data_IF_482847744472
#
_entry.id   IF_482847744472
#
_cell.length_a   1.000
_cell.length_b   1.000
_cell.length_c   1.000
_cell.angle_alpha   90.00
_cell.angle_beta   90.00
_cell.angle_gamma   90.00
#
_symmetry.space_group_name_H-M   'P 1'
#
loop_
_entity.id
_entity.type
_entity.pdbx_description
1 polymer ?
#
# COMPACT_ATOMS: atom_id res chain seq x y z
N UNK A 1 -64.44 -55.01 -69.64
CA UNK A 1 -62.94 -54.92 -68.76
C UNK A 1 -61.92 -54.44 -69.91
N UNK A 2 -61.95 -54.13 -70.69
CA UNK A 2 -60.71 -53.19 -72.33
C UNK A 2 -61.28 -51.59 -71.71
N UNK A 3 -62.88 -51.82 -71.97
CA UNK A 3 -62.69 -50.09 -72.29
C UNK A 3 -62.76 -49.09 -70.71
N UNK A 4 -62.44 -49.66 -69.51
CA UNK A 4 -62.66 -49.25 -68.25
C UNK A 4 -61.01 -49.58 -68.31
N UNK A 5 -60.01 -49.99 -68.60
CA UNK A 5 -58.64 -50.20 -68.66
C UNK A 5 -57.95 -49.00 -69.25
N UNK A 6 -58.94 -48.57 -70.63
CA UNK A 6 -58.20 -47.85 -71.41
C UNK A 6 -58.92 -46.20 -71.05
N UNK A 7 -60.12 -46.53 -70.27
CA UNK A 7 -60.45 -44.91 -69.87
C UNK A 7 -59.38 -44.30 -68.20
N UNK A 8 -59.13 -46.13 -67.75
CA UNK A 8 -58.07 -45.30 -66.92
C UNK A 8 -57.08 -44.97 -67.18
N UNK A 9 -56.47 -45.27 -68.22
CA UNK A 9 -55.34 -45.10 -69.07
C UNK A 9 -55.14 -43.95 -69.19
N UNK A 10 -55.98 -43.35 -70.07
CA UNK A 10 -56.28 -41.81 -70.57
C UNK A 10 -56.17 -40.99 -69.24
N UNK A 11 -57.42 -40.74 -68.27
CA UNK A 11 -56.82 -40.71 -66.44
C UNK A 11 -56.08 -40.75 -66.03
N UNK A 12 -54.97 -41.69 -66.33
CA UNK A 12 -53.85 -42.01 -65.63
C UNK A 12 -52.65 -40.69 -66.53
N UNK A 13 -52.62 -40.59 -67.84
CA UNK A 13 -51.87 -39.90 -68.84
C UNK A 13 -52.13 -38.19 -68.32
N UNK A 14 -54.06 -38.21 -68.79
CA UNK A 14 -54.19 -36.85 -68.37
C UNK A 14 -53.81 -36.49 -66.93
N UNK A 15 -53.60 -37.14 -65.74
CA UNK A 15 -53.01 -36.73 -64.34
C UNK A 15 -51.30 -36.53 -64.29
N UNK A 16 -51.07 -37.55 -65.22
CA UNK A 16 -49.90 -37.51 -65.28
C UNK A 16 -49.10 -35.68 -66.03
N UNK A 17 -50.03 -35.57 -67.20
CA UNK A 17 -49.54 -34.85 -67.93
C UNK A 17 -49.54 -33.50 -66.87
N UNK A 18 -50.82 -33.20 -66.01
CA UNK A 18 -51.44 -32.15 -65.10
C UNK A 18 -50.03 -31.66 -64.28
N UNK A 19 -49.80 -33.19 -63.39
CA UNK A 19 -48.50 -33.11 -62.50
C UNK A 19 -47.46 -32.50 -62.81
N UNK A 20 -46.99 -32.98 -64.74
CA UNK A 20 -46.20 -32.33 -65.46
C UNK A 20 -46.23 -31.17 -65.44
N UNK A 21 -47.70 -30.43 -65.56
CA UNK A 21 -47.58 -29.07 -66.19
C UNK A 21 -47.70 -28.42 -64.88
N UNK A 22 -48.07 -28.68 -63.56
CA UNK A 22 -48.39 -28.25 -62.09
C UNK A 22 -46.56 -27.96 -61.81
N UNK A 23 -45.60 -29.02 -62.16
CA UNK A 23 -44.33 -29.12 -61.71
C UNK A 23 -43.37 -27.77 -62.75
N UNK A 24 -43.70 -28.09 -63.79
CA UNK A 24 -43.04 -27.09 -64.56
C UNK A 24 -43.67 -25.70 -64.33
N UNK A 25 -44.87 -25.50 -64.03
CA UNK A 25 -45.38 -23.83 -63.29
C UNK A 25 -45.03 -23.69 -62.18
N UNK A 26 -44.73 -24.63 -61.17
CA UNK A 26 -44.62 -24.43 -59.39
C UNK A 26 -43.45 -24.93 -58.93
N UNK A 27 -43.08 -25.80 -59.73
CA UNK A 27 -41.72 -26.47 -58.67
C UNK A 27 -40.46 -25.92 -59.68
N UNK A 28 -40.40 -25.88 -61.04
CA UNK A 28 -39.16 -24.69 -61.56
C UNK A 28 -39.13 -23.37 -60.94
N UNK A 29 -39.79 -22.90 -61.39
CA UNK A 29 -40.00 -21.17 -60.53
C UNK A 29 -39.64 -21.09 -59.32
N UNK A 30 -40.18 -21.68 -58.47
CA UNK A 30 -39.59 -22.20 -56.90
C UNK A 30 -37.79 -22.56 -57.02
N UNK A 31 -37.49 -23.52 -57.78
CA UNK A 31 -36.00 -23.73 -57.68
C UNK A 31 -35.12 -22.75 -58.31
N UNK A 32 -35.46 -21.79 -59.09
CA UNK A 32 -35.25 -21.09 -60.01
C UNK A 32 -34.97 -19.16 -58.82
N UNK A 33 -36.15 -19.38 -57.94
CA UNK A 33 -35.98 -18.60 -56.88
C UNK A 33 -35.38 -18.84 -55.85
N UNK A 34 -35.43 -20.11 -55.72
CA UNK A 34 -34.37 -20.55 -54.54
C UNK A 34 -32.63 -20.31 -54.46
N UNK A 35 -32.90 -20.59 -55.86
CA UNK A 35 -30.92 -20.74 -56.49
C UNK A 35 -31.09 -18.96 -57.27
N UNK A 36 -31.69 -17.81 -57.11
CA UNK A 36 -31.36 -16.50 -57.26
C UNK A 36 -31.50 -15.88 -55.87
N UNK A 37 -32.34 -16.25 -54.72
CA UNK A 37 -31.62 -16.20 -53.22
C UNK A 37 -30.38 -16.55 -53.09
N UNK A 38 -29.97 -17.42 -52.99
CA UNK A 38 -28.93 -17.47 -53.31
C UNK A 38 -27.17 -17.22 -53.75
N UNK A 39 -27.84 -16.88 -55.07
CA UNK A 39 -27.22 -15.90 -55.68
C UNK A 39 -27.18 -14.70 -55.43
N UNK A 40 -27.94 -13.94 -54.97
CA UNK A 40 -27.98 -12.57 -54.12
C UNK A 40 -27.78 -12.22 -53.11
N UNK A 41 -27.87 -13.46 -51.71
CA UNK A 41 -27.00 -13.88 -50.74
C UNK A 41 -26.03 -13.56 -51.29
N UNK A 42 -25.01 -14.64 -52.07
CA UNK A 42 -23.51 -14.64 -52.31
C UNK A 42 -23.10 -13.03 -52.60
N UNK A 43 -23.63 -12.27 -53.65
CA UNK A 43 -23.68 -10.47 -54.07
C UNK A 43 -24.29 -9.67 -52.94
N UNK A 44 -24.52 -9.79 -52.40
CA UNK A 44 -24.59 -8.88 -51.09
C UNK A 44 -23.27 -9.28 -49.84
N UNK A 45 -22.77 -10.65 -49.77
CA UNK A 45 -21.62 -10.58 -48.70
C UNK A 45 -20.64 -10.33 -49.81
N UNK A 46 -20.29 -10.57 -50.50
CA UNK A 46 -19.02 -9.76 -51.42
C UNK A 46 -19.12 -8.41 -51.43
N UNK A 47 -20.36 -7.73 -51.87
CA UNK A 47 -20.35 -6.54 -51.82
C UNK A 47 -20.18 -5.88 -50.08
N UNK A 48 -20.58 -6.83 -49.05
CA UNK A 48 -20.15 -6.09 -47.65
C UNK A 48 -18.20 -6.49 -47.34
N UNK A 49 -17.95 -7.54 -48.08
CA UNK A 49 -16.72 -7.59 -47.94
C UNK A 49 -15.83 -6.32 -48.69
N UNK A 50 -16.33 -6.13 -50.24
CA UNK A 50 -15.74 -4.97 -50.58
C UNK A 50 -15.46 -3.47 -49.81
N UNK A 51 -17.22 -3.45 -49.44
CA UNK A 51 -17.17 -2.12 -48.52
C UNK A 51 -16.21 -2.32 -47.27
N UNK A 52 -15.83 -3.52 -46.50
CA UNK A 52 -15.09 -3.82 -45.70
C UNK A 52 -13.80 -3.43 -46.29
N UNK A 53 -13.10 -4.10 -47.15
CA UNK A 53 -11.43 -3.82 -47.64
C UNK A 53 -11.49 -2.50 -47.91
N UNK A 54 -12.50 -1.68 -49.01
CA UNK A 54 -12.54 -0.30 -49.18
C UNK A 54 -12.26 0.85 -47.73
N UNK A 55 -13.33 0.45 -46.60
CA UNK A 55 -12.63 1.03 -45.33
C UNK A 55 -11.42 0.77 -44.56
N UNK A 56 -10.81 -0.04 -44.51
CA UNK A 56 -9.42 -0.87 -44.26
C UNK A 56 -8.26 0.22 -44.66
N UNK A 57 -8.79 0.17 -46.48
CA UNK A 57 -7.65 0.61 -47.22
C UNK A 57 -7.40 2.55 -47.16
N UNK A 58 -8.91 3.13 -46.94
CA UNK A 58 -8.89 4.02 -46.49
C UNK A 58 -8.53 4.91 -44.92
N UNK A 59 -8.54 3.78 -43.50
CA UNK A 59 -8.08 3.94 -42.94
C UNK A 59 -6.20 3.79 -42.67
N UNK A 60 -5.78 2.55 -43.77
CA UNK A 60 -5.08 2.85 -43.75
C UNK A 60 -3.85 3.42 -44.06
N UNK A 61 -4.69 4.57 -45.68
CA UNK A 61 -3.73 5.32 -46.25
C UNK A 61 -3.96 6.85 -45.15
N UNK A 62 -4.67 6.95 -44.14
CA UNK A 62 -5.02 7.83 -42.92
C UNK A 62 -3.53 7.68 -41.94
N UNK A 63 -3.63 6.13 -41.60
CA UNK A 63 -2.85 6.07 -41.11
C UNK A 63 -0.96 6.41 -41.63
N UNK A 64 -0.90 5.95 -42.59
CA UNK A 64 0.45 6.23 -43.29
C UNK A 64 0.99 7.39 -43.39
N UNK A 65 -0.10 8.57 -43.26
CA UNK A 65 0.09 10.02 -44.01
C UNK A 65 0.03 10.40 -42.34
N UNK A 66 -0.09 9.70 -41.28
CA UNK A 66 0.11 10.23 -40.19
C UNK A 66 1.31 9.43 -39.41
N UNK A 67 1.49 8.52 -39.83
CA UNK A 67 3.36 8.04 -39.67
C UNK A 67 4.38 8.65 -40.54
N UNK A 68 4.05 9.44 -41.62
CA UNK A 68 4.79 10.03 -42.70
C UNK A 68 5.33 11.34 -41.87
N UNK A 69 4.33 11.73 -41.39
CA UNK A 69 4.75 13.16 -40.42
C UNK A 69 5.22 13.38 -39.14
N UNK A 70 6.35 14.23 -38.76
CA UNK A 70 7.20 14.47 -38.13
C UNK A 70 6.84 14.83 -36.95
N UNK A 71 5.86 15.45 -36.82
CA UNK A 71 5.21 16.03 -35.29
C UNK A 71 4.68 14.39 -34.41
N UNK A 72 4.53 13.30 -35.31
CA UNK A 72 4.32 12.40 -34.48
C UNK A 72 2.96 11.94 -33.92
N UNK A 73 1.80 12.86 -34.40
CA UNK A 73 0.33 12.45 -32.97
C UNK A 73 0.24 11.46 -32.74
N UNK A 74 0.55 10.48 -31.93
CA UNK A 74 0.83 9.53 -31.57
C UNK A 74 -0.43 8.90 -30.96
N UNK A 75 -1.07 9.74 -30.59
CA UNK A 75 -3.27 9.67 -30.55
C UNK A 75 -3.57 9.15 -31.71
N UNK A 76 -3.58 10.28 -32.53
CA UNK A 76 -4.22 10.08 -33.95
C UNK A 76 -3.76 8.83 -34.74
N UNK A 77 -2.50 8.43 -34.17
CA UNK A 77 -1.86 7.07 -34.59
C UNK A 77 -2.79 6.01 -33.92
N UNK A 78 -2.88 6.06 -32.76
CA UNK A 78 -3.82 5.22 -31.80
C UNK A 78 -4.95 4.50 -31.83
N UNK A 79 -6.08 6.08 -32.43
CA UNK A 79 -7.20 5.62 -32.87
C UNK A 79 -7.38 4.96 -34.23
N UNK A 80 -6.50 5.54 -35.49
CA UNK A 80 -6.23 4.85 -36.59
C UNK A 80 -6.32 3.25 -35.95
N UNK A 81 -5.15 2.65 -35.33
CA UNK A 81 -4.81 1.24 -35.08
C UNK A 81 -6.47 0.76 -34.36
N UNK A 82 -7.02 1.52 -33.58
CA UNK A 82 -8.01 0.52 -32.85
C UNK A 82 -9.09 0.10 -33.78
N UNK A 83 -9.42 1.45 -34.76
CA UNK A 83 -10.35 0.83 -35.76
C UNK A 83 -9.72 0.29 -36.41
N UNK A 84 -8.37 -0.09 -37.58
CA UNK A 84 -8.05 -0.55 -38.02
C UNK A 84 -8.59 -2.36 -37.49
N UNK A 85 -8.07 -2.50 -35.98
CA UNK A 85 -8.49 -3.84 -35.66
C UNK A 85 -9.48 -4.42 -35.28
N UNK A 86 -10.87 -3.20 -35.29
CA UNK A 86 -12.53 -3.42 -35.06
C UNK A 86 -12.30 -3.88 -36.42
N UNK A 87 -11.75 -3.12 -37.59
CA UNK A 87 -12.49 -3.43 -39.18
C UNK A 87 -11.62 -4.99 -39.22
N UNK A 88 -10.52 -5.35 -38.57
CA UNK A 88 -10.27 -6.90 -39.02
C UNK A 88 -10.91 -7.85 -38.26
N UNK A 89 -11.34 -7.58 -37.01
CA UNK A 89 -11.84 -8.45 -36.03
C UNK A 89 -13.33 -8.90 -36.36
N UNK A 90 -14.25 -8.12 -37.11
CA UNK A 90 -15.83 -8.41 -36.81
C UNK A 90 -15.80 -9.44 -38.05
N UNK A 91 -15.04 -9.65 -39.08
CA UNK A 91 -15.26 -11.01 -40.38
C UNK A 91 -13.72 -11.34 -40.55
N UNK A 92 -13.46 -12.54 -40.39
CA UNK A 92 -12.79 -13.52 -40.53
C UNK A 92 -12.04 -13.11 -42.61
N UNK A 93 -10.82 -12.20 -42.70
CA UNK A 93 -10.35 -11.78 -43.76
C UNK A 93 -8.97 -12.82 -43.95
N UNK A 94 -9.02 -13.30 -43.22
CA UNK A 94 -7.56 -14.90 -43.40
C UNK A 94 -7.78 -15.20 -44.62
N UNK A 95 -6.08 -15.26 -45.84
CA UNK A 95 -6.53 -15.62 -46.70
C UNK A 95 -6.72 -15.00 -47.78
N UNK A 96 -6.49 -13.43 -47.49
CA UNK A 96 -6.59 -12.55 -48.61
C UNK A 96 -5.26 -11.49 -48.60
N UNK A 97 -4.74 -12.14 -49.75
CA UNK A 97 -2.90 -12.08 -50.01
C UNK A 97 -3.00 -10.37 -49.62
N UNK A 98 -3.52 -9.23 -50.59
CA UNK A 98 -3.44 -7.98 -50.18
C UNK A 98 -3.52 -7.34 -49.21
N UNK A 99 -4.07 -7.88 -47.95
CA UNK A 99 -4.39 -7.99 -46.55
C UNK A 99 -3.25 -8.28 -45.44
N UNK A 100 -2.44 -9.30 -45.37
CA UNK A 100 -1.59 -9.87 -45.31
C UNK A 100 -0.54 -8.97 -45.01
N UNK A 101 0.38 -8.31 -45.56
CA UNK A 101 1.60 -7.02 -45.85
C UNK A 101 0.63 -6.27 -44.67
N UNK A 102 -0.55 -5.62 -44.81
CA UNK A 102 -0.76 -4.53 -43.92
C UNK A 102 -0.74 -5.22 -42.11
N UNK A 103 -1.57 -6.03 -42.51
CA UNK A 103 -1.33 -7.10 -40.91
C UNK A 103 -0.30 -7.17 -40.18
N UNK A 104 0.73 -7.36 -40.59
CA UNK A 104 2.26 -7.61 -40.24
C UNK A 104 2.56 -6.45 -39.95
N UNK A 105 2.56 -5.06 -40.86
CA UNK A 105 2.47 -3.63 -40.47
C UNK A 105 2.25 -2.90 -39.36
N UNK A 106 0.70 -3.48 -39.37
CA UNK A 106 0.01 -3.04 -38.42
C UNK A 106 0.89 -3.92 -36.66
N UNK A 107 1.07 -4.65 -36.98
CA UNK A 107 1.61 -5.49 -35.27
C UNK A 107 2.56 -4.51 -35.04
N UNK A 108 3.69 -4.29 -36.56
CA UNK A 108 4.83 -3.51 -35.87
C UNK A 108 4.87 -2.25 -35.34
N UNK A 109 3.79 -1.07 -36.08
CA UNK A 109 3.18 -0.38 -35.58
C UNK A 109 2.81 -0.03 -34.43
N UNK A 110 1.63 -1.09 -34.14
CA UNK A 110 1.40 -1.07 -32.87
C UNK A 110 2.44 -1.20 -31.48
N UNK A 111 3.16 -2.24 -31.93
CA UNK A 111 4.33 -2.25 -30.85
C UNK A 111 5.37 -1.27 -30.63
N UNK A 112 5.75 -0.62 -31.20
CA UNK A 112 6.34 0.59 -31.71
C UNK A 112 5.52 1.50 -30.95
N UNK A 113 4.35 2.42 -30.85
CA UNK A 113 3.61 2.97 -30.31
C UNK A 113 3.12 2.25 -29.11
N UNK A 114 2.88 1.30 -28.78
CA UNK A 114 3.38 0.93 -27.21
C UNK A 114 4.36 1.13 -26.39
N UNK A 115 5.41 0.96 -26.92
CA UNK A 115 7.04 0.97 -26.57
C UNK A 115 6.99 2.43 -26.04
N UNK A 116 6.40 3.29 -27.16
CA UNK A 116 6.50 5.02 -27.17
C UNK A 116 5.53 5.51 -25.83
N UNK A 117 4.15 4.81 -25.85
CA UNK A 117 3.51 5.00 -24.90
C UNK A 117 3.69 4.43 -23.58
N UNK A 118 4.56 3.54 -23.47
CA UNK A 118 4.63 2.94 -21.84
C UNK A 118 6.13 4.12 -21.55
N UNK A 119 7.08 4.54 -22.65
CA UNK A 119 7.94 5.44 -22.31
C UNK A 119 7.30 6.76 -21.74
N UNK A 120 6.24 6.76 -22.42
CA UNK A 120 5.81 8.89 -21.85
C UNK A 120 4.84 8.37 -20.85
N UNK A 121 4.28 7.01 -20.20
CA UNK A 121 3.27 6.96 -18.95
C UNK A 121 4.42 6.70 -17.88
N UNK A 122 5.91 6.34 -18.42
CA UNK A 122 6.64 6.09 -16.96
C UNK A 122 7.32 7.72 -16.98
N UNK A 123 7.49 8.26 -17.81
CA UNK A 123 8.13 9.76 -17.58
C UNK A 123 6.97 10.28 -17.35
N UNK A 124 6.02 10.49 -17.40
CA UNK A 124 4.89 11.23 -16.91
C UNK A 124 4.67 11.09 -15.32
N UNK A 125 4.66 9.65 -15.52
CA UNK A 125 4.24 9.13 -13.83
C UNK A 125 5.62 9.61 -12.67
N UNK A 126 6.79 9.97 -13.41
CA UNK A 126 8.21 10.52 -12.78
C UNK A 126 7.97 11.82 -12.45
N UNK A 127 7.15 12.86 -13.48
CA UNK A 127 7.59 14.40 -13.52
C UNK A 127 5.82 14.83 -12.63
N UNK A 128 4.89 13.56 -11.98
CA UNK A 128 3.52 13.87 -11.39
C UNK A 128 2.62 14.50 -12.70
N UNK A 129 2.63 14.00 -13.97
CA UNK A 129 1.80 15.35 -14.81
C UNK A 129 0.77 14.02 -15.40
N UNK A 130 -0.38 15.12 -14.72
CA UNK A 130 -1.86 14.00 -15.12
C UNK A 130 -1.70 13.83 -16.42
N UNK A 131 -1.50 15.31 -17.58
CA UNK A 131 -1.89 15.63 -18.67
C UNK A 131 -1.21 14.33 -19.35
N UNK A 132 -0.63 13.78 -19.13
CA UNK A 132 0.65 13.30 -20.22
C UNK A 132 0.12 12.00 -19.68
N UNK A 133 0.26 11.31 -18.15
CA UNK A 133 -0.78 10.30 -17.89
C UNK A 133 -1.81 9.94 -18.80
N UNK A 134 -2.71 10.94 -18.96
CA UNK A 134 -4.02 10.81 -19.28
C UNK A 134 -3.94 10.67 -20.59
N UNK A 135 -2.98 11.32 -21.84
CA UNK A 135 -2.53 10.84 -23.12
C UNK A 135 -1.75 9.61 -23.09
N UNK A 136 -1.43 9.12 -22.74
CA UNK A 136 -0.39 8.00 -22.35
C UNK A 136 -1.60 6.93 -22.04
N UNK A 137 -2.21 6.88 -21.39
CA UNK A 137 -3.16 5.86 -20.64
C UNK A 137 -4.58 5.65 -22.04
N UNK A 138 -4.58 6.95 -22.93
CA UNK A 138 -5.56 7.12 -23.88
C UNK A 138 -5.17 6.11 -25.08
N UNK A 139 -4.21 6.46 -25.25
CA UNK A 139 -3.07 5.79 -26.71
C UNK A 139 -2.84 4.31 -26.10
N UNK A 140 -2.32 3.98 -25.00
CA UNK A 140 -2.24 2.38 -24.27
C UNK A 140 -3.99 1.91 -24.59
N UNK A 141 -4.93 2.34 -24.07
CA UNK A 141 -6.42 2.07 -24.27
C UNK A 141 -6.72 1.78 -25.61
N UNK A 142 -6.40 2.50 -26.40
CA UNK A 142 -6.73 2.53 -27.64
C UNK A 142 -5.93 1.30 -28.74
N UNK A 143 -4.85 1.17 -28.22
CA UNK A 143 -4.58 -0.39 -28.26
C UNK A 143 -4.50 -1.72 -28.19
N UNK A 144 -5.70 -1.63 -26.84
CA UNK A 144 -5.81 -2.96 -25.83
C UNK A 144 -4.83 -2.98 -25.31
N UNK A 145 -3.79 -2.26 -25.01
CA UNK A 145 -2.34 -2.90 -24.39
C UNK A 145 -2.44 -2.37 -22.65
N UNK A 146 -3.44 -1.65 -22.58
CA UNK A 146 -4.10 -0.43 -20.98
C UNK A 146 -3.48 -1.79 -19.80
N UNK A 147 -4.36 -2.67 -19.34
CA UNK A 147 -3.83 -3.29 -18.57
C UNK A 147 -2.71 -4.38 -18.53
N UNK A 148 -2.18 -4.72 -19.36
CA UNK A 148 -0.97 -5.40 -19.66
C UNK A 148 0.15 -4.33 -19.37
N UNK A 149 0.47 -2.80 -19.63
CA UNK A 149 1.37 -2.71 -19.34
C UNK A 149 1.18 -1.87 -17.93
N UNK A 150 -0.17 -1.64 -17.14
CA UNK A 150 -0.46 -1.44 -16.25
C UNK A 150 -0.01 -2.11 -14.95
N UNK A 151 0.26 -3.84 -15.31
CA UNK A 151 0.85 -4.69 -14.71
C UNK A 151 2.24 -4.79 -14.96
N UNK A 152 2.96 -4.12 -16.10
CA UNK A 152 4.42 -4.01 -15.96
C UNK A 152 5.13 -3.22 -14.88
N UNK A 153 4.09 -2.03 -14.92
CA UNK A 153 4.91 -0.38 -14.40
C UNK A 153 4.46 -1.13 -12.60
N UNK A 154 3.46 -1.40 -12.62
CA UNK A 154 3.44 -2.17 -10.96
C UNK A 154 4.50 -3.22 -10.40
N UNK A 155 4.62 -4.05 -11.60
CA UNK A 155 5.77 -5.17 -10.61
C UNK A 155 7.37 -4.11 -11.07
N UNK A 156 7.08 -3.36 -12.17
CA UNK A 156 8.49 -2.77 -12.38
C UNK A 156 8.94 -1.93 -10.74
N UNK A 157 7.65 -1.10 -10.31
CA UNK A 157 7.76 -0.20 -8.97
C UNK A 157 7.98 -0.94 -8.18
N UNK A 158 7.01 -1.87 -7.92
CA UNK A 158 7.34 -2.84 -6.82
C UNK A 158 9.10 -3.57 -6.75
N UNK A 159 9.35 -4.02 -7.49
CA UNK A 159 10.78 -4.37 -7.88
C UNK A 159 11.86 -3.11 -7.48
N UNK A 160 11.29 -2.17 -7.91
CA UNK A 160 12.10 -0.64 -7.33
C UNK A 160 12.33 -0.98 -6.16
N UNK A 161 10.84 -0.25 -6.00
CA UNK A 161 11.08 -0.35 -3.97
C UNK A 161 11.75 -1.43 -2.89
N UNK A 162 11.41 -2.81 -3.42
CA UNK A 162 12.04 -3.64 -2.77
C UNK A 162 13.51 -3.35 -2.94
N UNK A 163 13.93 -3.37 -3.98
CA UNK A 163 15.00 -2.54 -4.14
C UNK A 163 15.70 -2.05 -3.15
N UNK A 164 15.29 -0.72 -3.28
CA UNK A 164 15.85 0.44 -2.34
C UNK A 164 15.28 -0.11 -0.89
N UNK A 165 14.79 -0.74 -0.53
CA UNK A 165 14.44 -1.44 0.51
C UNK A 165 15.23 -1.82 1.28
N UNK A 166 15.49 -3.23 0.32
CA UNK A 166 17.04 -4.29 0.60
C UNK A 166 18.29 -3.10 0.67
N UNK A 167 18.42 -2.16 0.19
CA UNK A 167 19.97 -1.49 -0.35
C UNK A 167 19.86 -0.70 1.09
N UNK A 168 18.93 0.06 1.43
CA UNK A 168 19.28 1.03 2.27
C UNK A 168 19.52 0.29 4.16
N UNK A 169 18.58 -0.79 4.12
CA UNK A 169 18.27 -1.75 5.31
C UNK A 169 19.87 -2.77 5.33
N UNK A 170 20.65 -2.96 4.26
CA UNK A 170 22.13 -3.73 3.68
C UNK A 170 22.74 -3.34 5.57
N UNK A 171 22.98 -4.34 6.00
CA UNK A 171 24.11 -4.08 7.28
C UNK A 171 25.08 -3.42 7.00
N UNK A 172 25.50 -4.38 6.22
CA UNK A 172 27.34 -4.21 5.51
C UNK A 172 27.66 -2.83 4.88
N UNK A 173 26.49 -2.33 4.36
CA UNK A 173 26.58 -0.60 3.66
C UNK A 173 26.43 0.54 4.90
N UNK A 174 25.31 0.04 5.65
CA UNK A 174 25.22 0.96 7.11
C UNK A 174 26.28 0.62 8.10
N UNK A 175 27.58 -0.35 7.90
CA UNK A 175 28.21 -0.78 8.94
C UNK A 175 29.90 0.06 8.03
N UNK A 176 30.23 0.32 7.14
CA UNK A 176 31.10 0.57 6.17
C UNK A 176 30.72 2.18 6.37
N UNK A 177 32.63 2.74 7.05
CA UNK A 177 32.71 4.02 7.62
C UNK A 177 33.28 4.57 6.23
N UNK A 178 32.83 5.57 5.71
CA UNK A 178 33.07 6.11 4.15
C UNK A 178 34.54 7.15 5.18
N UNK A 179 35.92 6.58 4.40
CA UNK A 179 37.25 7.02 4.64
C UNK A 179 37.96 6.08 5.55
N UNK A 180 37.82 4.84 5.80
CA UNK A 180 39.06 3.46 6.16
C UNK A 180 40.00 3.70 5.24
N UNK A 181 40.29 4.20 4.00
CA UNK A 181 41.25 3.73 2.76
C UNK A 181 42.32 4.66 3.13
N UNK A 182 43.15 5.04 4.37
CA UNK A 182 44.20 5.95 4.33
C UNK A 182 44.82 5.91 5.78
N UNK A 183 44.78 4.81 6.71
CA UNK A 183 45.42 4.96 7.63
C UNK A 183 46.23 3.34 8.04
N UNK A 184 47.17 3.52 7.16
CA UNK A 184 47.73 2.04 7.53
C UNK A 184 48.08 1.58 8.98
N UNK A 185 47.50 0.14 9.08
CA UNK A 185 47.34 -0.24 10.60
C UNK A 185 48.42 -1.25 10.88
N UNK A 186 49.32 -0.47 11.85
CA UNK A 186 50.01 -1.61 12.54
C UNK A 186 49.70 -2.60 13.50
N UNK A 187 50.24 -3.56 13.67
CA UNK A 187 50.15 -4.88 14.17
C UNK A 187 50.29 -4.14 15.73
N UNK A 188 48.92 -4.65 16.69
CA UNK A 188 49.07 -4.78 18.22
C UNK A 188 48.26 -3.54 18.73
N UNK A 189 47.03 -3.13 18.17
CA UNK A 189 46.12 -2.09 18.82
C UNK A 189 44.89 -3.02 18.50
N UNK A 190 44.21 -3.73 19.74
CA UNK A 190 43.08 -4.72 19.91
C UNK A 190 42.00 -3.14 19.44
N UNK A 191 41.48 -3.41 18.29
CA UNK A 191 40.36 -2.86 18.16
C UNK A 191 39.32 -3.01 19.05
N UNK A 192 38.76 -1.49 20.49
CA UNK A 192 37.62 -1.88 21.23
C UNK A 192 36.68 -1.72 19.92
N UNK A 193 35.54 -2.24 20.04
CA UNK A 193 34.39 -2.30 19.25
C UNK A 193 33.81 -1.23 19.82
N UNK A 194 33.89 0.00 20.17
CA UNK A 194 33.47 1.09 21.19
C UNK A 194 32.51 1.98 20.34
N UNK A 195 31.71 2.38 21.57
CA UNK A 195 30.61 3.37 21.53
C UNK A 195 30.35 3.56 20.05
N UNK A 196 31.44 4.36 19.67
CA UNK A 196 31.34 5.51 18.51
C UNK A 196 30.88 4.61 17.31
N UNK A 197 31.01 2.66 16.93
CA UNK A 197 30.68 2.32 15.85
C UNK A 197 29.24 2.02 15.83
N UNK A 198 28.51 2.17 16.99
CA UNK A 198 26.77 2.02 17.22
C UNK A 198 25.84 2.98 17.12
N UNK A 199 26.62 3.98 17.50
CA UNK A 199 25.84 5.67 17.20
C UNK A 199 26.01 6.54 15.78
N UNK A 200 27.14 6.16 14.95
CA UNK A 200 27.12 6.46 13.66
C UNK A 200 26.94 5.07 12.95
N UNK A 201 26.44 3.73 13.33
CA UNK A 201 25.46 2.84 12.33
C UNK A 201 24.00 3.60 12.80
N UNK A 202 23.52 4.19 13.95
CA UNK A 202 22.28 4.24 14.47
C UNK A 202 21.85 5.87 13.57
N UNK A 203 23.01 6.63 13.40
CA UNK A 203 22.18 7.73 12.53
C UNK A 203 22.07 7.24 11.24
N UNK A 204 23.37 6.61 10.69
CA UNK A 204 23.09 6.06 9.06
C UNK A 204 21.57 5.62 8.93
N UNK A 205 21.68 4.39 9.67
CA UNK A 205 20.34 3.38 9.91
C UNK A 205 18.94 4.61 9.71
N UNK A 206 18.65 5.30 10.46
CA UNK A 206 17.39 6.37 10.59
C UNK A 206 17.71 7.11 9.10
N UNK A 207 18.97 7.68 8.92
CA UNK A 207 18.67 8.31 7.79
C UNK A 207 18.89 7.13 6.39
N UNK A 208 18.72 6.65 6.42
CA UNK A 208 18.33 5.00 5.55
C UNK A 208 16.79 4.78 5.57
N UNK A 209 15.90 4.96 6.54
CA UNK A 209 14.88 4.54 6.81
C UNK A 209 13.94 5.91 6.49
N UNK A 210 14.57 7.18 6.61
CA UNK A 210 14.18 8.19 6.51
C UNK A 210 14.28 8.84 4.44
N UNK A 211 14.89 8.10 3.53
CA UNK A 211 15.16 7.76 2.88
C UNK A 211 14.46 6.58 1.65
N UNK A 212 14.26 6.16 2.73
CA UNK A 212 12.87 4.67 2.03
C UNK A 212 11.29 5.51 2.19
N UNK A 213 11.44 5.97 2.97
CA UNK A 213 9.83 6.52 3.34
C UNK A 213 9.83 7.68 2.34
N UNK A 214 10.43 8.44 2.01
CA UNK A 214 10.89 9.36 0.63
C UNK A 214 10.32 9.27 -0.79
N UNK A 215 11.02 7.77 -0.77
CA UNK A 215 10.97 6.91 -1.98
C UNK A 215 9.59 6.35 -1.64
N UNK A 216 8.97 5.36 -1.11
CA UNK A 216 7.26 5.21 -0.54
C UNK A 216 6.63 6.20 -0.36
N UNK A 217 6.62 7.65 -0.02
CA UNK A 217 6.13 8.70 -0.05
C UNK A 217 6.03 9.19 -1.98
N UNK A 218 6.72 8.92 -2.44
CA UNK A 218 6.69 9.62 -3.79
C UNK A 218 6.11 8.58 -4.75
N UNK A 219 6.31 7.00 -4.55
CA UNK A 219 5.46 5.96 -5.19
C UNK A 219 4.46 6.62 -4.81
N UNK A 220 3.87 6.05 -3.99
CA UNK A 220 2.42 6.39 -3.49
C UNK A 220 2.02 7.15 -4.30
N UNK A 221 2.26 8.70 -4.44
CA UNK A 221 1.55 9.81 -5.06
C UNK A 221 1.28 9.44 -6.61
N UNK A 222 2.19 9.08 -7.36
CA UNK A 222 2.26 8.32 -8.96
C UNK A 222 1.00 7.33 -9.09
N UNK A 223 1.06 6.39 -7.86
CA UNK A 223 0.38 5.56 -7.97
C UNK A 223 -1.42 5.86 -7.74
N UNK A 224 -1.56 7.04 -6.76
CA UNK A 224 -2.59 7.90 -6.87
C UNK A 224 -3.12 8.36 -8.10
N UNK A 225 -2.20 9.38 -8.43
CA UNK A 225 -2.56 10.47 -9.51
C UNK A 225 -2.94 9.22 -10.90
N UNK A 226 -1.74 7.98 -10.80
CA UNK A 226 -2.01 7.24 -11.73
C UNK A 226 -3.46 6.33 -12.25
N UNK A 227 -3.57 5.94 -10.56
CA UNK A 227 -5.36 5.32 -10.54
C UNK A 227 -6.43 6.30 -10.76
N UNK A 228 -6.06 7.53 -10.74
CA UNK A 228 -7.39 8.86 -10.56
C UNK A 228 -7.49 8.96 -12.29
N UNK A 229 -6.33 9.10 -12.89
CA UNK A 229 -6.06 9.02 -14.54
C UNK A 229 -7.14 7.82 -14.88
N UNK A 230 -7.32 6.86 -14.43
CA UNK A 230 -8.18 5.79 -15.09
C UNK A 230 -9.21 5.59 -14.52
N UNK A 231 -10.09 6.04 -13.51
CA UNK A 231 -10.89 6.68 -12.95
C UNK A 231 -11.75 7.76 -13.85
N UNK A 232 -11.26 8.60 -14.62
CA UNK A 232 -11.67 9.61 -15.24
C UNK A 232 -12.18 9.24 -16.67
N UNK A 233 -13.53 9.75 -16.73
CA UNK A 233 -14.39 9.46 -17.61
C UNK A 233 -14.01 10.39 -18.99
N UNK A 234 -13.05 9.74 -19.75
CA UNK A 234 -12.66 10.67 -21.16
C UNK A 234 -12.94 10.23 -22.70
N UNK A 235 -13.25 8.69 -22.74
CA UNK A 235 -13.28 8.40 -23.98
C UNK A 235 -14.79 8.78 -24.50
N UNK A 236 -14.65 10.25 -25.62
CA UNK A 236 -15.49 10.10 -25.97
C UNK A 236 -15.53 9.69 -27.38
N UNK A 237 -14.22 9.41 -28.23
CA UNK A 237 -14.37 8.52 -29.63
C UNK A 237 -14.76 7.51 -30.20
N UNK A 238 -15.72 6.59 -29.10
CA UNK A 238 -16.54 5.72 -28.67
C UNK A 238 -17.64 5.34 -28.89
N UNK A 239 -18.18 7.03 -29.03
CA UNK A 239 -20.05 6.89 -28.76
C UNK A 239 -20.77 6.84 -28.19
N UNK A 240 -20.54 5.10 -27.63
CA UNK A 240 -20.73 4.85 -26.03
C UNK A 240 -20.53 5.83 -24.76
N UNK A 241 -21.68 6.07 -24.12
CA UNK A 241 -21.00 6.88 -23.07
C UNK A 241 -19.91 6.50 -21.98
N UNK A 242 -18.65 7.29 -22.19
CA UNK A 242 -17.45 7.36 -21.72
C UNK A 242 -17.57 6.41 -20.27
N UNK A 243 -17.37 5.36 -20.20
CA UNK A 243 -16.46 3.95 -19.46
C UNK A 243 -15.37 4.62 -18.69
N UNK A 244 -15.34 4.23 -17.83
CA UNK A 244 -13.69 5.22 -16.95
C UNK A 244 -13.04 3.52 -17.44
N UNK A 245 -11.90 3.95 -17.79
CA UNK A 245 -10.39 3.06 -17.95
C UNK A 245 -10.44 1.84 -17.00
N UNK A 246 -10.60 1.87 -15.58
CA UNK A 246 -10.94 1.29 -14.32
C UNK A 246 -11.73 -0.10 -15.16
N UNK A 247 -12.65 0.43 -15.49
CA UNK A 247 -13.54 -1.02 -15.98
C UNK A 247 -12.98 -1.66 -16.73
N UNK A 248 -12.23 -1.93 -17.41
CA UNK A 248 -11.45 -2.39 -18.16
C UNK A 248 -10.07 -3.81 -17.59
N UNK A 249 -10.46 -3.45 -16.11
CA UNK A 249 -9.73 -4.16 -15.35
C UNK A 249 -10.56 -5.50 -15.02
N UNK A 250 -9.76 -6.45 -15.05
CA UNK A 250 -10.08 -7.20 -13.69
C UNK A 250 -10.79 -7.29 -12.58
N UNK A 251 -11.52 -7.93 -11.35
CA UNK A 251 -11.79 -6.84 -10.48
C UNK A 251 -10.48 -6.92 -9.48
N UNK A 252 -10.23 -8.35 -9.77
CA UNK A 252 -8.55 -8.16 -9.00
C UNK A 252 -7.85 -6.96 -8.88
N UNK A 253 -7.44 -6.48 -9.71
CA UNK A 253 -6.99 -5.46 -10.60
C UNK A 253 -7.03 -4.29 -10.55
N UNK A 254 -7.89 -3.85 -10.03
CA UNK A 254 -8.58 -2.54 -9.93
C UNK A 254 -8.13 -1.63 -9.52
N UNK A 255 -7.98 -2.06 -8.12
CA UNK A 255 -7.24 -0.98 -6.84
C UNK A 255 -5.49 -0.74 -6.60
N UNK A 256 -5.52 -0.27 -7.80
CA UNK A 256 -3.49 -0.21 -8.08
C UNK A 256 -3.11 0.55 -6.92
N UNK A 257 -3.38 1.87 -6.18
CA UNK A 257 -2.93 2.13 -5.17
C UNK A 257 -2.99 1.51 -4.06
N UNK A 258 -4.22 0.92 -3.81
CA UNK A 258 -4.64 -0.20 -2.38
C UNK A 258 -3.27 -1.12 -2.37
N UNK A 259 -3.48 -1.87 -3.83
CA UNK A 259 -2.35 -3.09 -4.01
C UNK A 259 -0.88 -2.51 -3.90
N UNK A 260 -0.94 -1.20 -4.38
CA UNK A 260 0.74 -0.80 -3.93
C UNK A 260 1.17 -0.70 -2.55
N UNK A 261 0.18 0.21 -1.46
CA UNK A 261 0.45 -0.11 -0.34
C UNK A 261 0.64 -0.96 0.63
N UNK A 262 -0.27 -1.52 0.06
CA UNK A 262 -0.54 -3.15 0.95
C UNK A 262 0.91 -4.02 0.79
N UNK A 263 1.36 -3.75 -0.19
CA UNK A 263 2.34 -4.87 -0.34
C UNK A 263 4.05 -3.63 -0.05
N UNK A 264 3.98 -2.47 -0.31
CA UNK A 264 5.09 -1.99 0.36
C UNK A 264 4.92 -2.05 2.42
N UNK A 265 3.98 -2.08 2.29
CA UNK A 265 3.80 -2.50 3.96
C UNK A 265 4.62 -3.75 4.53
N UNK A 266 3.73 -4.70 3.43
CA UNK A 266 4.18 -5.99 3.89
C UNK A 266 5.75 -6.43 4.15
N UNK A 267 6.04 -5.70 2.98
CA UNK A 267 7.25 -5.83 2.45
C UNK A 267 8.11 -5.38 3.68
N UNK A 268 8.19 -3.97 3.42
CA UNK A 268 8.91 -3.28 4.72
C UNK A 268 8.62 -3.84 6.06
N UNK A 269 7.92 -4.52 6.58
CA UNK A 269 7.43 -5.10 7.85
C UNK A 269 8.29 -6.68 7.79
N UNK A 270 8.29 -7.14 7.08
CA UNK A 270 9.29 -8.47 6.57
C UNK A 270 10.86 -7.75 6.69
N UNK A 271 11.05 -6.87 5.77
CA UNK A 271 12.64 -6.88 5.94
C UNK A 271 12.92 -6.18 7.23
N UNK A 272 12.24 -5.59 7.66
CA UNK A 272 12.59 -4.44 8.87
C UNK A 272 12.78 -6.02 10.15
N UNK A 273 12.18 -6.94 9.91
CA UNK A 273 11.71 -7.71 11.08
C UNK A 273 13.15 -8.60 10.33
N UNK A 274 13.12 -8.81 9.45
CA UNK A 274 14.72 -10.13 8.57
C UNK A 274 15.82 -9.28 8.97
N UNK A 275 15.85 -7.95 8.88
CA UNK A 275 17.33 -6.88 9.17
C UNK A 275 17.68 -6.67 10.66
N UNK A 276 16.59 -6.70 11.60
CA UNK A 276 16.56 -6.78 13.17
C UNK A 276 17.18 -8.20 13.49
N UNK A 277 16.92 -9.16 12.71
CA UNK A 277 17.20 -10.71 13.46
C UNK A 277 18.40 -10.78 13.07
N UNK A 278 19.00 -10.19 11.97
CA UNK A 278 20.32 -10.44 11.69
C UNK A 278 21.69 -8.94 12.27
N UNK A 279 21.13 -8.26 12.91
CA UNK A 279 22.01 -7.08 13.46
C UNK A 279 21.71 -6.77 14.68
N UNK A 280 22.32 -7.02 15.97
CA UNK A 280 21.83 -7.10 17.13
C UNK A 280 21.76 -5.24 17.19
N UNK A 281 22.66 -4.36 16.60
CA UNK A 281 22.37 -2.76 16.70
C UNK A 281 20.88 -2.34 15.85
N UNK A 282 20.88 -3.05 15.01
CA UNK A 282 18.97 -2.53 14.38
C UNK A 282 18.46 -3.15 15.31
N UNK A 283 18.52 -4.30 16.26
CA UNK A 283 17.30 -4.75 16.69
C UNK A 283 17.56 -3.31 17.88
N UNK A 284 18.17 -3.41 18.71
CA UNK A 284 18.44 -2.62 19.78
C UNK A 284 18.19 -1.01 19.10
N UNK A 285 18.18 -0.60 18.13
CA UNK A 285 17.67 0.56 17.91
C UNK A 285 16.36 0.77 17.83
N UNK A 286 15.63 -0.16 17.08
CA UNK A 286 14.56 -0.06 16.56
C UNK A 286 13.01 -0.31 17.76
N UNK A 287 14.04 -1.73 18.67
CA UNK A 287 12.71 -2.08 20.02
C UNK A 287 13.49 -0.74 20.72
N UNK A 288 14.57 0.37 20.87
CA UNK A 288 14.80 1.11 22.07
C UNK A 288 14.38 2.16 21.60
N UNK A 289 14.79 2.60 20.55
CA UNK A 289 13.93 3.68 20.03
C UNK A 289 12.61 3.96 19.37
N UNK A 290 11.77 2.82 19.25
CA UNK A 290 10.62 2.46 18.94
C UNK A 290 9.62 4.04 18.49
N UNK A 291 9.82 4.77 19.59
CA UNK A 291 8.98 6.47 19.38
C UNK A 291 9.37 6.99 17.98
N UNK A 292 10.56 6.91 18.04
CA UNK A 292 10.83 7.92 16.67
C UNK A 292 10.84 7.36 15.42
N UNK A 293 10.51 5.84 15.86
CA UNK A 293 10.11 5.09 14.33
C UNK A 293 8.50 5.31 14.32
N UNK A 294 8.05 5.01 14.94
CA UNK A 294 6.60 5.82 14.94
C UNK A 294 5.97 6.99 14.46
N UNK A 295 6.83 7.83 14.83
CA UNK A 295 7.08 9.41 14.67
C UNK A 295 6.78 9.27 12.87
N UNK A 296 7.95 8.95 12.34
CA UNK A 296 8.76 8.99 11.21
C UNK A 296 7.60 7.97 10.22
N UNK A 297 6.93 7.31 10.83
CA UNK A 297 6.16 6.74 9.78
C UNK A 297 4.54 7.31 10.10
N UNK A 298 4.41 7.87 11.11
CA UNK A 298 2.89 8.57 10.95
C UNK A 298 3.34 9.76 10.60
N UNK A 299 4.57 10.19 10.36
CA UNK A 299 4.45 11.76 9.64
C UNK A 299 4.56 11.31 7.95
N UNK A 300 5.00 10.26 7.67
CA UNK A 300 5.06 9.33 6.16
C UNK A 300 3.46 9.46 5.70
N UNK A 301 2.64 8.80 6.79
CA UNK A 301 0.71 8.62 6.40
C UNK A 301 0.39 9.76 6.32
N UNK A 302 0.90 10.90 7.76
CA UNK A 302 -0.18 12.40 7.10
C UNK A 302 0.35 12.96 6.41
N UNK A 303 1.48 12.82 5.89
CA UNK A 303 2.07 13.43 4.51
C UNK A 303 1.80 13.11 3.11
N UNK A 304 1.01 11.81 2.99
CA UNK A 304 0.16 11.57 2.46
C UNK A 304 -1.10 11.92 2.46
N UNK A 305 -1.85 11.69 3.50
CA UNK A 305 -2.85 12.47 4.07
C UNK A 305 -3.15 14.04 3.16
N UNK A 306 -1.89 14.76 3.51
CA UNK A 306 -2.52 15.96 3.77
C UNK A 306 -1.87 16.57 2.28
N UNK A 307 -1.41 15.70 0.94
CA UNK A 307 -1.06 15.80 -0.38
C UNK A 307 -2.18 16.24 -1.47
N UNK A 308 -2.28 17.05 -1.93
CA UNK A 308 -3.33 17.49 -3.09
C UNK A 308 -3.62 16.52 -3.56
N UNK A 309 -4.96 16.07 -3.30
CA UNK A 309 -5.46 15.06 -3.86
C UNK A 309 -6.49 14.85 -5.17
N UNK A 310 -6.37 14.09 -6.55
CA UNK A 310 -6.94 13.77 -7.15
C UNK A 310 -8.51 14.34 -7.23
N UNK A 311 -9.47 15.10 -8.03
CA UNK A 311 -10.63 15.05 -7.66
C UNK A 311 -11.31 14.36 -7.56
N UNK A 312 -11.29 13.33 -8.63
CA UNK A 312 -12.18 11.80 -9.05
C UNK A 312 -11.13 11.25 -8.18
N UNK A 313 -10.61 10.96 -7.05
CA UNK A 313 -9.85 9.49 -6.62
C UNK A 313 -8.96 10.02 -5.24
N UNK A 314 -9.27 9.50 -4.48
CA UNK A 314 -8.55 9.40 -2.89
C UNK A 314 -8.55 8.17 -2.22
N UNK A 315 -7.30 8.05 -1.54
CA UNK A 315 -6.62 6.34 -1.28
C UNK A 315 -5.89 7.10 0.22
N UNK A 316 -6.63 6.74 1.38
CA UNK A 316 -6.50 7.37 3.00
C UNK A 316 -5.15 5.89 3.27
N UNK A 317 -4.22 6.30 2.97
CA UNK A 317 -2.82 5.77 2.86
C UNK A 317 -2.82 5.36 4.66
N UNK A 318 -3.60 3.99 5.00
CA UNK A 318 -3.34 3.81 6.68
C UNK A 318 -2.23 3.43 7.37
N UNK A 319 -2.31 3.58 8.48
CA UNK A 319 -0.82 3.20 9.43
C UNK A 319 -1.03 1.70 9.37
N UNK A 320 0.12 0.67 8.85
CA UNK A 320 -0.32 -0.53 9.09
C UNK A 320 0.32 -1.01 10.13
N UNK A 321 -0.27 -1.80 11.37
CA UNK A 321 0.74 -2.04 12.31
C UNK A 321 0.79 -3.43 12.40
N UNK A 322 1.26 -4.22 11.65
CA UNK A 322 2.15 -5.11 10.82
C UNK A 322 3.53 -4.69 10.80
N UNK A 323 3.72 -3.75 10.58
CA UNK A 323 4.82 -2.44 10.32
C UNK A 323 5.43 -2.38 11.44
N UNK A 324 4.84 -2.01 12.60
CA UNK A 324 5.23 -1.84 14.14
C UNK A 324 4.70 -2.24 15.37
N UNK A 325 4.08 -3.48 14.84
CA UNK A 325 3.72 -3.92 16.20
C UNK A 325 4.91 -5.35 16.72
N UNK A 326 5.81 -5.34 16.21
CA UNK A 326 6.81 -6.23 16.80
C UNK A 326 7.65 -5.57 17.65
N UNK A 327 8.11 -4.45 17.29
CA UNK A 327 9.28 -2.93 18.11
C UNK A 327 7.83 -2.89 19.14
N UNK A 328 6.92 -2.26 18.87
CA UNK A 328 5.95 -1.60 19.98
C UNK A 328 5.90 -2.50 21.09
N UNK A 329 5.94 -4.11 20.54
CA UNK A 329 5.90 -5.12 21.80
C UNK A 329 7.57 -5.06 22.60
N UNK A 330 8.22 -5.24 21.88
CA UNK A 330 9.58 -4.86 22.33
C UNK A 330 9.90 -3.87 23.09
N UNK A 331 9.58 -2.53 22.51
CA UNK A 331 9.48 -1.59 23.59
C UNK A 331 8.86 -1.76 24.80
N UNK A 332 7.50 -1.94 24.54
CA UNK A 332 6.92 -1.89 25.88
C UNK A 332 7.71 -2.74 27.09
N UNK A 333 7.57 -3.66 26.86
CA UNK A 333 8.55 -5.17 27.39
C UNK A 333 9.45 -4.30 28.58
N UNK A 334 10.75 -3.45 27.14
CA UNK A 334 11.64 -3.34 27.97
C UNK A 334 11.48 -2.07 29.03
N UNK A 335 10.37 -0.98 28.92
CA UNK A 335 9.79 -0.36 29.55
C UNK A 335 9.68 -0.47 31.02
N UNK A 336 9.01 -1.68 30.86
CA UNK A 336 8.10 -3.02 32.16
C UNK A 336 9.73 -2.62 33.20
N UNK A 337 10.95 -3.57 32.57
CA UNK A 337 11.77 -3.85 33.40
C UNK A 337 12.40 -2.55 33.75
N UNK A 338 12.39 -1.45 33.05
CA UNK A 338 13.49 -0.19 33.22
C UNK A 338 12.52 0.63 33.91
N UNK A 339 11.36 0.69 34.90
CA UNK A 339 10.74 1.14 35.43
C UNK A 339 10.52 0.49 36.29
N UNK A 340 10.45 -0.74 37.00
CA UNK A 340 10.50 -1.91 37.79
C UNK A 340 11.72 -2.14 38.45
N UNK A 341 12.66 -2.14 37.91
CA UNK A 341 14.05 -2.54 38.10
C UNK A 341 14.21 -1.15 39.54
N UNK A 342 14.40 -0.19 39.28
CA UNK A 342 14.36 0.95 39.98
C UNK A 342 13.18 0.76 41.51
N UNK A 343 12.01 0.43 41.11
CA UNK A 343 11.11 -0.23 42.41
C UNK A 343 12.03 -1.40 43.21
N UNK A 344 12.25 -2.60 42.57
CA UNK A 344 12.38 -3.43 42.99
C UNK A 344 14.36 -3.04 44.20
N UNK A 345 15.01 -2.34 43.33
CA UNK A 345 16.23 -1.77 44.06
C UNK A 345 15.72 -0.96 45.50
N UNK A 346 14.93 -0.33 44.75
CA UNK A 346 14.46 0.68 46.46
C UNK A 346 14.02 -0.22 47.54
N UNK A 347 13.18 -1.79 47.50
CA UNK A 347 12.91 -2.49 48.40
C UNK A 347 13.66 -4.07 48.59
N UNK A 348 14.81 -3.87 48.09
CA UNK A 348 15.91 -4.47 48.55
C UNK A 348 16.89 -4.42 49.89
N UNK A 349 16.76 -2.89 50.13
CA UNK A 349 17.62 -2.17 51.50
C UNK A 349 16.24 -2.18 52.51
N UNK A 350 17.07 -2.50 54.21
CA UNK A 350 16.01 -2.53 55.28
C UNK A 350 15.64 -0.86 55.53
N UNK A 351 16.14 0.09 54.38
CA UNK A 351 15.35 1.30 54.70
C UNK A 351 14.61 1.70 53.76
N UNK A 352 14.46 3.14 54.35
CA UNK A 352 12.70 3.31 53.42
C UNK A 352 13.64 4.37 52.12
N UNK A 353 12.99 4.22 50.84
CA UNK A 353 13.23 4.82 49.70
C UNK A 353 13.35 6.44 50.03
N UNK A 354 14.67 7.25 49.92
CA UNK A 354 15.44 7.99 49.73
C UNK A 354 14.52 9.19 48.98
N UNK A 355 14.35 10.73 48.76
CA UNK A 355 14.14 11.23 47.77
C UNK A 355 14.49 11.30 46.46
N UNK A 356 16.16 10.90 46.68
CA UNK A 356 17.33 10.72 45.34
C UNK A 356 16.70 9.43 44.56
N UNK A 357 15.98 8.20 44.98
CA UNK A 357 15.32 7.14 44.58
C UNK A 357 14.38 8.02 43.54
N UNK A 358 13.64 8.60 44.83
CA UNK A 358 12.27 8.90 43.73
C UNK A 358 12.44 9.84 43.11
N UNK A 359 13.72 10.71 42.71
CA UNK A 359 13.76 12.12 41.33
C UNK A 359 14.54 11.17 40.07
N UNK A 360 15.26 9.81 40.42
CA UNK A 360 15.38 8.91 39.87
C UNK A 360 14.62 8.01 39.14
N UNK A 361 13.57 7.92 39.15
CA UNK A 361 12.52 7.00 39.01
C UNK A 361 11.41 8.24 38.16
N UNK A 362 11.38 9.33 38.82
CA UNK A 362 10.71 10.26 38.30
C UNK A 362 11.27 10.67 36.63
N UNK A 363 12.40 10.81 36.91
CA UNK A 363 13.35 11.43 35.61
C UNK A 363 13.24 10.13 34.74
N UNK A 364 12.93 8.91 35.26
CA UNK A 364 12.69 8.13 33.93
C UNK A 364 11.53 7.90 33.39
N UNK A 365 10.25 8.04 34.02
CA UNK A 365 8.82 8.31 33.52
C UNK A 365 9.15 9.23 33.23
N UNK A 366 9.51 10.66 33.28
CA UNK A 366 9.27 11.61 32.67
C UNK A 366 9.62 11.71 31.43
N UNK A 367 11.04 10.59 31.47
CA UNK A 367 11.66 10.99 30.19
C UNK A 367 11.25 9.84 29.12
N UNK A 368 10.34 8.89 29.48
CA UNK A 368 9.50 7.72 28.47
C UNK A 368 7.92 8.68 27.83
N UNK A 369 7.62 9.41 28.85
CA UNK A 369 6.39 10.25 28.85
C UNK A 369 6.29 10.95 28.01
N UNK A 370 7.78 12.03 27.70
CA UNK A 370 7.92 13.18 27.11
C UNK A 370 8.20 13.07 25.13
N UNK A 371 8.54 11.63 24.99
CA UNK A 371 9.21 10.75 24.21
C UNK A 371 7.58 10.64 23.40
N UNK A 372 6.55 9.85 24.14
CA UNK A 372 5.94 9.86 23.40
C UNK A 372 4.78 10.67 23.30
N UNK A 373 4.83 12.23 23.88
CA UNK A 373 4.21 13.44 23.97
C UNK A 373 3.13 12.99 22.00
N UNK A 374 3.55 12.76 20.85
CA UNK A 374 3.11 13.29 20.15
C UNK A 374 2.05 12.14 19.75
N UNK A 375 1.70 10.85 20.26
CA UNK A 375 0.46 10.29 20.11
C UNK A 375 0.05 9.56 21.32
N UNK A 376 -0.83 10.06 21.40
CA UNK A 376 -1.93 9.84 22.47
C UNK A 376 -2.19 8.26 22.90
N UNK A 377 -2.05 7.22 21.90
CA UNK A 377 -2.36 5.89 22.15
C UNK A 377 -1.12 5.26 22.66
N UNK A 378 0.46 5.37 22.03
CA UNK A 378 1.71 5.17 22.74
C UNK A 378 1.57 5.58 24.39
N UNK A 379 0.99 7.67 24.48
CA UNK A 379 1.39 7.54 25.68
C UNK A 379 0.36 7.06 27.07
N UNK A 380 -0.77 6.60 26.33
CA UNK A 380 -1.44 6.04 27.28
C UNK A 380 -1.26 4.70 27.53
N UNK A 381 -0.36 3.98 26.54
CA UNK A 381 -0.01 2.43 27.08
C UNK A 381 1.29 2.55 27.35
N UNK A 382 2.04 3.38 27.88
CA UNK A 382 3.39 4.23 28.34
C UNK A 382 2.62 4.13 29.62
N UNK A 383 1.71 4.99 30.14
CA UNK A 383 0.79 5.58 31.76
C UNK A 383 0.74 4.15 31.84
N UNK A 384 0.20 3.41 31.27
CA UNK A 384 -0.40 1.98 31.66
C UNK A 384 0.19 0.87 32.59
N UNK A 385 1.68 0.82 31.56
CA UNK A 385 2.80 0.13 32.22
C UNK A 385 3.58 1.09 33.47
N UNK A 386 3.97 2.34 33.44
CA UNK A 386 4.28 2.97 34.72
C UNK A 386 3.48 2.87 36.15
N UNK A 387 1.92 2.75 35.09
CA UNK A 387 0.92 2.92 36.07
C UNK A 387 0.90 1.69 37.36
N UNK A 388 1.34 0.52 36.40
CA UNK A 388 2.11 -0.78 37.23
C UNK A 388 2.63 -0.29 38.15
N UNK A 389 3.97 -0.25 37.46
CA UNK A 389 5.19 0.07 38.49
C UNK A 389 4.83 1.14 39.86
N UNK A 390 4.73 1.83 39.82
CA UNK A 390 3.67 2.66 40.63
C UNK A 390 2.97 2.35 41.69
N UNK A 391 2.09 1.53 41.46
CA UNK A 391 1.42 0.70 42.63
C UNK A 391 2.05 -0.59 42.94
N UNK A 392 3.11 -1.13 42.34
CA UNK A 392 3.71 -1.98 42.75
C UNK A 392 4.63 -1.47 43.93
N UNK A 393 5.15 0.10 43.84
CA UNK A 393 5.81 0.90 44.75
C UNK A 393 5.10 0.98 45.96
N UNK A 394 3.65 1.71 45.65
CA UNK A 394 2.60 1.53 47.05
C UNK A 394 2.90 0.30 47.98
N UNK A 395 2.37 -0.76 46.98
CA UNK A 395 2.00 -2.03 47.75
C UNK A 395 3.29 -2.41 48.43
N UNK A 396 4.61 -2.17 48.13
CA UNK A 396 5.96 -2.41 48.91
C UNK A 396 5.95 -1.77 49.91
N UNK A 397 5.54 -0.60 49.98
CA UNK A 397 5.57 0.82 51.06
C UNK A 397 4.59 -0.12 52.03
N UNK A 398 3.36 -0.23 51.94
CA UNK A 398 2.48 -1.04 52.46
C UNK A 398 3.27 -2.45 53.38
N UNK A 399 3.81 -3.32 52.52
CA UNK A 399 3.56 -4.53 52.73
C UNK A 399 5.53 -4.45 53.69
N UNK A 400 6.28 -4.28 53.40
CA UNK A 400 7.42 -4.07 53.99
C UNK A 400 7.65 -3.10 54.84
N UNK A 401 7.27 -1.90 54.62
CA UNK A 401 7.79 -0.99 56.03
C UNK A 401 7.07 -0.25 56.92
N UNK A 402 5.41 -0.30 56.77
CA UNK A 402 4.50 -0.35 57.43
C UNK A 402 4.50 -1.03 58.65
N UNK A 403 4.91 -0.37 59.77
CA UNK A 403 4.55 -1.39 61.11
C UNK A 403 3.10 -1.22 61.63
N UNK A 404 2.71 -2.05 61.71
CA UNK A 404 1.50 -1.87 62.82
C UNK A 404 1.80 -2.60 64.03
N UNK A 405 0.72 -1.96 64.76
CA UNK A 405 0.75 -2.57 66.39
C UNK A 405 0.79 -1.20 67.16
N UNK A 406 0.51 -1.43 68.46
CA UNK A 406 -0.01 -0.62 69.71
C UNK A 406 1.45 0.51 69.92
N UNK A 407 2.34 0.33 69.58
CA UNK A 407 3.79 0.93 69.44
C UNK A 407 3.79 2.01 67.80
N UNK A 408 2.85 1.58 67.43
CA UNK A 408 2.59 2.21 66.24
C UNK A 408 1.20 3.65 66.39
N UNK A 409 0.53 3.01 66.91
CA UNK A 409 -0.76 3.82 67.40
C UNK A 409 -0.36 4.56 69.02
N UNK A 410 1.20 4.52 69.70
CA UNK A 410 0.87 5.11 70.73
C UNK A 410 0.62 6.57 70.82
N UNK A 411 -0.08 7.30 71.74
CA UNK A 411 -0.49 8.82 71.58
C UNK A 411 0.06 9.46 73.06
N UNK A 412 0.64 8.41 74.18
CA UNK A 412 1.56 9.22 75.21
C UNK A 412 3.04 9.05 75.40
N UNK A 413 3.40 10.30 74.96
CA UNK A 413 5.04 10.29 74.89
C UNK A 413 5.71 10.56 73.73
N UNK A 414 7.07 11.07 73.53
CA UNK A 414 8.07 11.23 72.37
C UNK A 414 7.75 9.93 71.60
N UNK A 415 7.49 10.36 70.30
CA UNK A 415 7.63 9.97 68.80
C UNK A 415 8.93 8.38 68.76
N UNK A 416 8.25 7.26 68.82
CA UNK A 416 9.35 6.03 68.71
C UNK A 416 9.71 5.88 67.70
N UNK A 417 10.22 5.14 67.07
CA UNK A 417 11.30 4.17 65.99
C UNK A 417 10.19 4.25 64.75
N UNK A 418 9.32 3.43 65.67
CA UNK A 418 8.11 2.89 64.69
C UNK A 418 7.10 3.79 63.81
N UNK A 419 7.23 4.95 64.88
CA UNK A 419 6.41 6.05 64.26
C UNK A 419 6.70 6.83 63.44
N UNK A 420 8.18 7.47 63.94
CA UNK A 420 8.96 8.06 62.79
C UNK A 420 9.27 7.40 61.48
N UNK A 421 9.26 6.19 61.54
CA UNK A 421 9.60 5.26 59.99
C UNK A 421 8.23 5.04 59.43
N UNK A 422 7.08 5.23 60.06
CA UNK A 422 5.71 5.11 59.64
C UNK A 422 5.42 7.00 58.66
N UNK A 423 5.65 7.79 59.26
CA UNK A 423 6.03 9.41 59.13
C UNK A 423 6.81 9.32 57.49
N UNK A 424 7.88 8.73 57.87
CA UNK A 424 8.91 8.73 56.74
C UNK A 424 8.41 8.23 55.31
N UNK A 425 7.84 6.96 55.53
CA UNK A 425 6.62 6.37 54.14
C UNK A 425 5.79 7.12 53.73
N UNK A 426 5.47 7.61 54.69
CA UNK A 426 4.18 9.05 53.75
C UNK A 426 4.54 10.19 53.56
N UNK A 427 5.96 10.19 53.98
CA UNK A 427 6.55 12.12 53.70
C UNK A 427 6.90 11.48 51.74
N UNK A 428 7.55 10.00 51.56
CA UNK A 428 8.08 9.74 50.61
C UNK A 428 6.23 9.28 49.55
N UNK A 429 5.74 9.00 50.14
CA UNK A 429 4.37 8.79 49.30
C UNK A 429 3.67 10.25 48.62
N UNK A 430 3.91 10.90 49.51
CA UNK A 430 3.50 12.39 49.38
C UNK A 430 4.83 13.07 48.59
N UNK A 431 5.39 12.80 48.58
CA UNK A 431 6.79 13.40 47.83
C UNK A 431 6.23 13.06 46.31
N UNK A 432 6.45 11.56 46.25
CA UNK A 432 6.00 11.03 44.94
C UNK A 432 4.81 11.32 43.96
N UNK A 433 3.66 11.42 44.94
CA UNK A 433 2.57 11.97 44.33
C UNK A 433 2.85 13.51 43.62
N UNK A 434 3.16 14.20 44.66
CA UNK A 434 3.82 15.55 44.07
C UNK A 434 4.76 15.94 42.96
N UNK A 435 5.42 14.69 42.20
CA UNK A 435 6.27 14.74 41.59
C UNK A 435 5.41 13.74 40.20
N UNK A 436 4.74 13.38 40.87
CA UNK A 436 3.98 12.68 39.73
C UNK A 436 2.55 13.49 39.08
N UNK A 437 2.22 14.42 39.77
CA UNK A 437 1.26 15.54 39.53
C UNK A 437 2.01 16.58 38.62
N UNK A 438 2.99 16.81 39.24
CA UNK A 438 3.84 17.84 37.86
C UNK A 438 4.22 16.96 36.51
N UNK A 439 4.52 15.41 36.63
CA UNK A 439 4.93 15.06 35.53
C UNK A 439 3.36 14.93 34.68
N UNK A 440 2.44 14.83 35.41
CA UNK A 440 0.96 14.58 34.82
C UNK A 440 0.57 16.02 34.03
N UNK A 441 0.77 17.13 34.64
CA UNK A 441 0.55 18.42 34.39
C UNK A 441 0.74 18.66 33.33
N UNK A 442 2.53 18.34 32.60
CA UNK A 442 3.01 18.62 31.55
C UNK A 442 2.65 17.64 30.54
N UNK A 443 1.82 16.69 30.52
CA UNK A 443 1.49 16.04 29.73
C UNK A 443 0.31 16.77 28.66
N UNK A 444 0.16 17.60 28.86
CA UNK A 444 -0.38 18.62 27.66
C UNK A 444 -2.00 17.86 27.28
N UNK A 445 -2.00 17.40 26.01
CA UNK A 445 -3.28 16.64 25.41
C UNK A 445 -3.41 15.76 25.84
N UNK A 446 -2.50 14.70 26.36
CA UNK A 446 -2.57 13.54 26.44
C UNK A 446 -3.61 13.26 27.96
N UNK A 447 -4.58 13.37 27.78
CA UNK A 447 -5.65 13.57 29.26
C UNK A 447 -5.24 12.23 30.02
N UNK A 448 -5.54 10.90 28.94
CA UNK A 448 -5.96 9.59 29.40
C UNK A 448 -5.02 8.98 29.59
N UNK A 449 -3.18 9.45 29.65
CA UNK A 449 -2.40 9.21 30.45
C UNK A 449 -2.26 9.76 31.80
N UNK A 450 -2.44 10.67 31.32
CA UNK A 450 -2.43 11.80 32.66
C UNK A 450 -3.56 11.24 33.75
N UNK A 451 -4.73 10.77 33.09
CA UNK A 451 -5.66 9.98 34.48
C UNK A 451 -5.42 8.67 34.74
N UNK A 452 -4.28 7.67 34.21
CA UNK A 452 -4.12 6.40 34.25
C UNK A 452 -3.30 6.49 35.60
N UNK A 453 -1.80 7.82 34.99
CA UNK A 453 -1.23 7.57 35.96
C UNK A 453 -1.11 8.03 37.45
N UNK A 454 -2.48 9.22 37.30
CA UNK A 454 -3.16 9.69 38.97
C UNK A 454 -3.91 8.82 39.61
N UNK A 455 -4.45 7.83 38.87
CA UNK A 455 -5.28 6.98 39.22
C UNK A 455 -3.99 5.63 39.74
N UNK A 456 -3.18 5.33 39.60
CA UNK A 456 -2.39 4.72 40.03
C UNK A 456 -1.84 4.86 41.67
N UNK A 457 -1.88 6.13 41.82
CA UNK A 457 -2.16 6.74 43.19
C UNK A 457 -3.28 6.40 44.26
N UNK A 458 -4.06 6.30 43.93
CA UNK A 458 -5.73 6.14 44.41
C UNK A 458 -6.04 4.59 44.69
N UNK A 459 -5.25 3.51 44.46
CA UNK A 459 -5.91 2.55 44.38
C UNK A 459 -4.80 1.13 45.30
N UNK A 460 -3.57 1.99 46.14
CA UNK A 460 -3.09 1.18 47.37
C UNK A 460 -4.54 1.23 48.32
N UNK A 461 -4.67 -0.25 49.25
CA UNK A 461 -5.23 -0.35 50.11
C UNK A 461 -5.65 0.83 51.18
N UNK A 462 -6.04 1.64 50.81
CA UNK A 462 -5.79 2.47 51.94
C UNK A 462 -6.67 4.03 51.87
N UNK A 463 -8.39 3.82 51.04
CA UNK A 463 -9.22 4.74 51.62
C UNK A 463 -9.95 4.34 52.68
N UNK A 464 -9.33 4.59 53.86
CA UNK A 464 -10.60 5.23 54.89
C UNK A 464 -11.71 6.33 54.42
N UNK A 465 -12.79 5.59 53.97
CA UNK A 465 -14.08 6.78 54.18
C UNK A 465 -14.00 7.42 55.36
N UNK A 466 -14.05 8.64 55.02
CA UNK A 466 -14.03 9.88 55.95
C UNK A 466 -14.75 11.02 55.45
#
# INVERSE_FOLDING_TARGET
MESVLEMMSIHVHSLLSGVGQVRMRIADPCQKMEHLNVVMGNILQTLDILRRISKIQDVWNRLNSHLSNDAHNYLKISQNVHELDELLNEVDLSGIDLLEPNIQKLRIVKKEIGEKAKQMLTSAMKNCDATQISKAVQILYNLGLLVTVTKDVLKSTFKYIQEVIQENLDVRKLTETEGADSVKRGPGKAAIPSLINASSFRQKMWSALEKIFDSIYYHSIQMEMFEAVLHQNRNDFIGTKSNSYAQTFPEDSKHITQDFWNFVSSFLAGELVNSASNCSLMKSALEGEYPRFLRLYMDLCKKLQNTEKPDNFSFDFPLNDGVIAPFKKAYLSRLDSMVLDPVHSMFTRDDVPTTEDIDLLIRIIQSELCVALFDPNLSSEIAENISKSIRLFCVSCEEIFVVQGPDATQVIGPRNAVQNKNIEIGNVLEYLKAQLKSVTSNLGNNTHAAVKVNLSLGQGRGHPHS
#
